data_IF_991005764068
#
_entry.id   IF_991005764068
#
_cell.length_a   1.000
_cell.length_b   1.000
_cell.length_c   1.000
_cell.angle_alpha   90.00
_cell.angle_beta   90.00
_cell.angle_gamma   90.00
#
_symmetry.space_group_name_H-M   'P 1'
#
loop_
_entity.id
_entity.type
_entity.pdbx_description
1 polymer ?
#
# COMPACT_ATOMS: atom_id res chain seq x y z
N UNK A 1 -5.89 -9.93 3.92
CA UNK A 1 -5.56 -8.52 4.89
C UNK A 1 -7.38 -8.20 4.34
N UNK A 2 -8.08 -7.97 4.98
CA UNK A 2 -9.28 -7.61 4.14
C UNK A 2 -9.26 -5.61 4.41
N UNK A 3 -10.04 -5.15 3.49
CA UNK A 3 -10.18 -3.98 3.14
C UNK A 3 -10.03 -2.64 4.36
N UNK A 4 -11.07 -3.11 5.37
CA UNK A 4 -11.50 -2.63 6.74
C UNK A 4 -9.99 -2.56 7.45
N UNK A 5 -9.60 -3.76 7.65
CA UNK A 5 -8.37 -3.63 8.48
C UNK A 5 -7.26 -2.55 7.77
N UNK A 6 -6.77 -2.33 6.75
CA UNK A 6 -6.03 -1.74 5.75
C UNK A 6 -6.65 -0.17 6.10
N UNK A 7 -7.88 0.07 6.05
CA UNK A 7 -7.72 1.37 6.05
C UNK A 7 -8.53 1.93 7.86
N UNK A 8 -8.22 1.09 8.48
CA UNK A 8 -8.41 1.42 9.95
C UNK A 8 -6.72 1.35 10.61
N UNK A 9 -5.55 0.61 9.99
CA UNK A 9 -4.36 0.80 10.26
C UNK A 9 -3.48 2.08 10.51
N UNK A 10 -2.84 2.41 11.31
CA UNK A 10 -1.56 3.39 11.24
C UNK A 10 -1.01 3.56 10.35
N UNK A 11 -1.03 4.72 9.34
CA UNK A 11 -0.22 4.97 8.25
C UNK A 11 1.57 4.31 8.43
N UNK A 12 1.82 4.40 9.28
CA UNK A 12 3.43 4.50 9.50
C UNK A 12 3.75 2.67 9.31
N UNK A 13 2.64 1.90 10.37
CA UNK A 13 2.38 0.48 10.03
C UNK A 13 2.16 0.12 9.04
N UNK A 14 1.23 0.92 8.24
CA UNK A 14 1.29 0.43 6.89
C UNK A 14 1.71 -0.09 6.46
N UNK A 15 2.35 1.69 5.79
CA UNK A 15 3.46 1.73 4.91
C UNK A 15 4.50 0.44 5.04
N UNK A 16 4.77 0.14 6.35
CA UNK A 16 5.89 -1.29 6.31
C UNK A 16 5.31 -2.18 5.66
N UNK A 17 3.89 -2.36 6.03
CA UNK A 17 3.21 -4.04 5.77
C UNK A 17 3.07 -3.80 4.21
N UNK A 18 2.48 -2.54 3.27
CA UNK A 18 2.63 -2.75 1.89
C UNK A 18 3.61 -3.00 1.32
N UNK A 19 4.82 -2.28 1.39
CA UNK A 19 6.28 -2.55 1.21
C UNK A 19 6.62 -3.75 1.16
N UNK A 20 6.33 -4.64 2.36
CA UNK A 20 6.79 -5.69 2.47
C UNK A 20 6.22 -6.87 1.49
N UNK A 21 4.55 -6.41 1.48
CA UNK A 21 3.93 -7.15 0.47
C UNK A 21 4.15 -6.79 -1.22
N UNK A 22 4.40 -5.82 -1.42
CA UNK A 22 5.04 -5.02 -2.46
C UNK A 22 6.13 -6.41 -3.06
N UNK A 23 6.80 -6.24 -2.05
CA UNK A 23 8.93 -6.77 -1.69
C UNK A 23 8.16 -8.18 -2.35
N UNK A 24 7.48 -9.11 -1.18
CA UNK A 24 7.56 -10.83 -1.15
C UNK A 24 6.40 -11.29 -1.80
N UNK A 25 5.22 -10.22 -2.57
CA UNK A 25 4.33 -11.28 -2.98
C UNK A 25 3.87 -10.46 -4.22
N UNK A 26 4.33 -9.14 -4.28
CA UNK A 26 3.19 -8.60 -5.95
C UNK A 26 4.10 -7.92 -6.54
N UNK A 27 3.79 -8.12 -8.09
CA UNK A 27 4.78 -7.37 -9.07
C UNK A 27 4.16 -5.51 -9.16
N UNK A 28 3.35 -5.15 -8.24
CA UNK A 28 3.15 -4.43 -8.70
C UNK A 28 1.63 -3.02 -7.75
N UNK A 29 1.69 -2.12 -7.21
CA UNK A 29 0.49 -2.00 -6.73
C UNK A 29 -0.90 -2.31 -7.03
N UNK A 30 -1.39 -2.35 -8.39
CA UNK A 30 -2.32 -2.94 -9.01
C UNK A 30 -2.77 -3.86 -8.09
N UNK A 31 -1.49 -4.94 -8.74
CA UNK A 31 -1.61 -6.69 -8.21
C UNK A 31 -1.99 -6.88 -6.77
N UNK A 32 -1.55 -5.75 -5.67
CA UNK A 32 -2.23 -5.65 -4.43
C UNK A 32 -3.07 -5.34 -4.01
N UNK A 33 -3.34 -4.46 -5.05
CA UNK A 33 -5.07 -3.56 -4.30
C UNK A 33 -6.05 -4.15 -4.68
N UNK A 34 -5.76 -5.00 -6.14
CA UNK A 34 -6.97 -6.26 -7.07
C UNK A 34 -6.81 -7.39 -5.72
N UNK A 35 -6.02 -7.73 -5.23
CA UNK A 35 -5.97 -8.58 -4.24
C UNK A 35 -6.56 -8.53 -2.66
N UNK A 36 -6.81 -7.17 -2.62
CA UNK A 36 -7.63 -6.76 -0.84
C UNK A 36 -8.52 -5.94 -1.43
N UNK A 37 -9.20 -5.67 -2.55
CA UNK A 37 -10.39 -4.88 -3.19
C UNK A 37 -10.26 -3.40 -2.62
N UNK A 38 -9.55 -3.35 -2.82
CA UNK A 38 -9.06 -1.59 -2.68
C UNK A 38 -8.48 -1.00 -3.95
N UNK A 39 -8.72 0.54 -4.35
CA UNK A 39 -7.99 1.15 -4.99
C UNK A 39 -6.52 1.71 -4.79
N UNK A 40 -5.50 1.89 -5.60
CA UNK A 40 -4.37 2.64 -5.64
C UNK A 40 -4.50 3.85 -4.75
N UNK A 41 -5.37 4.55 -5.46
CA UNK A 41 -5.67 5.90 -4.75
C UNK A 41 -6.03 6.02 -3.41
N UNK A 42 -6.90 5.47 -2.91
CA UNK A 42 -7.35 5.20 -1.71
C UNK A 42 -5.74 4.79 -0.66
N UNK A 43 -5.25 4.17 -0.83
CA UNK A 43 -3.86 3.47 -0.09
C UNK A 43 -2.32 4.48 -0.51
N UNK A 44 -2.55 5.11 -1.67
CA UNK A 44 -1.35 6.73 -1.66
C UNK A 44 -2.17 7.58 -1.27
N UNK A 45 -3.69 7.99 -1.07
CA UNK A 45 -4.12 9.08 -0.03
C UNK A 45 -3.56 8.78 1.71
N UNK A 46 -4.03 8.00 1.76
CA UNK A 46 -3.93 7.29 3.14
C UNK A 46 -2.36 7.66 3.19
N UNK A 47 -1.26 6.61 2.38
CA UNK A 47 0.12 6.90 2.79
C UNK A 47 1.08 8.36 2.78
N UNK A 48 0.03 9.05 1.89
CA UNK A 48 0.49 10.63 1.53
C UNK A 48 0.27 11.56 2.59
N UNK A 49 -0.64 10.99 3.55
CA UNK A 49 -1.02 11.96 5.16
C UNK A 49 0.57 12.05 5.93
N UNK A 50 1.38 10.29 6.01
CA UNK A 50 2.67 10.63 6.03
C UNK A 50 3.97 11.48 5.46
N UNK A 51 3.63 11.52 4.17
CA UNK A 51 4.30 12.33 3.14
C UNK A 51 4.88 11.26 2.24
N UNK A 52 4.51 9.83 1.94
CA UNK A 52 4.76 8.73 1.33
C UNK A 52 4.32 8.44 0.35
N UNK A 53 5.16 8.46 -1.01
CA UNK A 53 4.58 8.24 -2.07
C UNK A 53 5.02 6.67 -2.72
N UNK A 54 4.15 6.05 -3.56
CA UNK A 54 4.18 4.95 -4.82
C UNK A 54 5.73 5.42 -5.38
N UNK A 55 6.41 4.51 -5.55
CA UNK A 55 7.66 4.58 -7.05
C UNK A 55 7.64 3.45 -7.64
N UNK A 56 7.05 3.57 -8.87
CA UNK A 56 6.57 2.56 -9.64
C UNK A 56 8.09 1.63 -9.91
N UNK A 57 8.91 2.34 -9.90
CA UNK A 57 10.41 1.85 -10.98
C UNK A 57 11.00 0.67 -9.87
N UNK A 58 10.67 1.08 -8.14
CA UNK A 58 11.66 0.19 -7.29
C UNK A 58 10.20 -0.61 -6.76
N UNK A 59 8.84 -0.38 -7.00
CA UNK A 59 7.69 -1.27 -6.29
C UNK A 59 7.68 -1.25 -5.07
N UNK A 60 7.89 0.16 -4.83
CA UNK A 60 7.78 0.34 -3.34
C UNK A 60 7.21 2.33 -2.61
N UNK A 61 6.82 2.44 -1.37
CA UNK A 61 6.58 3.44 -1.00
C UNK A 61 7.43 4.20 -0.21
N UNK A 62 7.88 5.46 -0.47
CA UNK A 62 8.82 5.94 0.62
C UNK A 62 8.22 7.83 0.60
#
# INVERSE_FOLDING_TARGET
>A
MDRESIMAMDPNILLSVINMKLRDTFSSLEELCEDIDISEKEICEKLNTIGCTYIREINQFR
#
